data_IF_507783191279
#
_entry.id   IF_507783191279
#
_cell.length_a   1.000
_cell.length_b   1.000
_cell.length_c   1.000
_cell.angle_alpha   90.00
_cell.angle_beta   90.00
_cell.angle_gamma   90.00
#
_symmetry.space_group_name_H-M   'P 1'
#
loop_
_entity.id
_entity.type
_entity.pdbx_description
1 polymer ?
#
# COMPACT_ATOMS: atom_id res chain seq x y z
N UNK A 1 -8.29 4.65 -25.04
CA UNK A 1 -7.89 3.35 -24.50
C UNK A 1 -8.97 2.72 -23.63
N UNK A 2 -9.26 1.31 -23.78
CA UNK A 2 -10.47 0.92 -23.13
C UNK A 2 -9.29 -0.41 -22.17
N UNK A 3 -9.83 -0.78 -21.14
CA UNK A 3 -9.46 -1.94 -20.25
C UNK A 3 -10.78 -3.18 -20.07
N UNK A 4 -9.99 -4.28 -20.10
CA UNK A 4 -10.75 -5.60 -19.54
C UNK A 4 -9.73 -5.93 -18.35
N UNK A 5 -10.24 -5.72 -17.09
CA UNK A 5 -9.99 -6.15 -16.02
C UNK A 5 -9.23 -7.53 -15.71
N UNK A 6 -8.17 -8.80 -15.26
CA UNK A 6 -8.11 -9.70 -14.94
C UNK A 6 -7.39 -10.19 -13.91
N UNK A 7 -6.68 -8.88 -13.70
CA UNK A 7 -5.76 -8.81 -12.31
C UNK A 7 -6.71 -7.13 -11.31
N UNK A 8 -7.46 -7.53 -10.67
CA UNK A 8 -7.76 -6.05 -9.50
C UNK A 8 -6.43 -5.88 -8.76
N UNK A 9 -5.39 -5.44 -9.27
CA UNK A 9 -4.59 -5.10 -8.01
C UNK A 9 -3.90 -3.58 -8.46
N UNK A 10 -3.29 -3.03 -9.19
CA UNK A 10 -2.72 -1.95 -9.32
C UNK A 10 -3.61 -0.81 -10.03
N UNK A 11 -4.97 -0.83 -10.28
CA UNK A 11 -5.96 0.27 -10.69
C UNK A 11 -5.82 1.14 -12.04
N UNK A 12 -4.86 0.39 -12.64
CA UNK A 12 -4.81 0.81 -14.12
C UNK A 12 -6.06 1.35 -15.30
N UNK A 13 -6.78 0.45 -14.59
CA UNK A 13 -8.04 0.55 -15.44
C UNK A 13 -9.24 2.03 -14.63
N UNK A 14 -8.26 2.76 -13.90
CA UNK A 14 -9.34 3.30 -13.31
C UNK A 14 -8.43 4.74 -13.48
N UNK A 15 -7.41 4.61 -12.76
CA UNK A 15 -6.05 5.83 -12.65
C UNK A 15 -5.61 6.38 -13.52
N UNK A 16 -4.91 7.83 -13.13
CA UNK A 16 -4.07 8.30 -14.48
C UNK A 16 -2.56 8.21 -14.58
N UNK A 17 -2.33 7.55 -13.55
CA UNK A 17 -0.83 6.46 -13.55
C UNK A 17 -0.39 5.86 -14.26
N UNK A 18 1.21 5.72 -14.91
CA UNK A 18 1.52 4.88 -15.00
C UNK A 18 3.27 3.82 -14.58
N UNK A 19 4.04 3.28 -14.33
CA UNK A 19 4.70 2.61 -13.76
C UNK A 19 5.41 2.07 -15.12
N UNK A 20 6.90 2.41 -15.57
CA UNK A 20 7.52 1.91 -16.21
C UNK A 20 9.24 1.47 -15.57
N UNK A 21 10.07 0.40 -16.40
CA UNK A 21 10.82 -0.20 -15.70
C UNK A 21 12.23 0.32 -17.11
N UNK A 22 12.92 1.16 -16.85
CA UNK A 22 13.98 1.49 -17.67
C UNK A 22 15.44 0.50 -16.82
N UNK A 23 15.67 -0.56 -17.46
CA UNK A 23 16.27 -1.31 -17.52
C UNK A 23 18.04 -1.01 -17.53
N UNK A 24 17.69 0.15 -18.62
CA UNK A 24 18.90 1.00 -18.42
C UNK A 24 19.75 1.86 -17.13
N UNK A 25 20.05 1.07 -16.07
CA UNK A 25 20.21 1.68 -14.66
C UNK A 25 18.96 0.99 -13.64
N UNK A 26 18.48 0.68 -14.23
CA UNK A 26 17.60 -0.43 -13.41
C UNK A 26 16.44 1.17 -12.66
N UNK A 27 15.74 1.94 -13.31
CA UNK A 27 14.59 3.26 -13.09
C UNK A 27 13.94 2.49 -12.99
N UNK A 28 12.71 2.05 -11.75
CA UNK A 28 11.37 2.01 -11.70
C UNK A 28 11.10 3.47 -12.00
N UNK A 29 10.16 4.26 -12.74
CA UNK A 29 9.34 5.17 -12.18
C UNK A 29 8.01 5.80 -13.13
N UNK A 30 7.48 6.19 -12.33
CA UNK A 30 5.89 6.62 -12.41
C UNK A 30 5.67 7.86 -12.97
N UNK A 31 4.83 7.90 -14.03
CA UNK A 31 4.23 9.32 -14.61
C UNK A 31 2.55 9.48 -14.91
N UNK A 32 2.16 10.30 -14.88
CA UNK A 32 0.92 10.66 -14.22
C UNK A 32 0.38 11.62 -15.58
N UNK A 33 -1.17 11.21 -15.80
CA UNK A 33 -1.14 12.40 -16.71
C UNK A 33 -3.40 12.04 -17.05
N UNK A 34 -4.27 12.66 -17.26
CA UNK A 34 -5.52 12.87 -16.92
C UNK A 34 -5.34 12.32 -19.10
N UNK A 35 -5.17 12.18 -19.33
CA UNK A 35 -5.14 11.89 -20.99
C UNK A 35 -4.64 10.32 -20.97
N UNK A 36 -4.33 9.82 -19.86
CA UNK A 36 -3.73 8.33 -19.81
C UNK A 36 -4.87 7.64 -19.06
N UNK A 37 -6.25 8.04 -18.43
CA UNK A 37 -7.34 7.41 -17.95
C UNK A 37 -8.08 6.62 -19.37
N UNK A 38 -8.12 5.35 -18.95
CA UNK A 38 -9.28 4.67 -19.56
C UNK A 38 -10.43 5.29 -19.85
N UNK A 39 -11.27 5.41 -21.33
CA UNK A 39 -12.30 5.51 -21.50
C UNK A 39 -13.44 4.73 -21.36
N UNK A 40 -13.28 3.32 -20.70
CA UNK A 40 -13.85 2.33 -20.38
C UNK A 40 -13.31 1.67 -19.46
N UNK A 41 -13.65 0.77 -18.42
CA UNK A 41 -13.32 -0.39 -17.88
C UNK A 41 -13.91 -1.86 -17.70
N UNK A 42 -14.10 -2.83 -18.07
CA UNK A 42 -14.86 -3.94 -18.29
C UNK A 42 -14.57 -4.91 -17.05
N UNK A 43 -15.40 -4.83 -16.03
CA UNK A 43 -15.06 -5.52 -14.97
C UNK A 43 -16.09 -6.81 -14.25
N UNK A 44 -15.45 -7.97 -15.00
CA UNK A 44 -16.01 -9.30 -14.33
C UNK A 44 -15.22 -9.99 -13.06
N UNK A 45 -15.95 -10.11 -11.93
CA UNK A 45 -15.03 -10.69 -11.19
C UNK A 45 -14.66 -12.28 -11.44
N UNK A 46 -15.54 -12.64 -11.94
CA UNK A 46 -15.23 -14.26 -12.83
C UNK A 46 -13.65 -14.24 -13.31
N UNK A 47 -13.19 -13.43 -14.56
CA UNK A 47 -12.37 -13.60 -14.93
C UNK A 47 -10.46 -13.20 -14.05
N UNK A 48 -11.29 -13.27 -12.57
CA UNK A 48 -9.94 -13.41 -11.63
C UNK A 48 -9.79 -14.45 -10.93
N UNK A 49 -10.59 -15.61 -10.90
CA UNK A 49 -10.84 -16.94 -10.50
C UNK A 49 -9.80 -17.60 -10.70
N UNK A 50 -9.25 -17.40 -11.95
CA UNK A 50 -7.61 -18.45 -12.21
C UNK A 50 -6.37 -17.44 -11.54
N UNK A 51 -6.54 -16.65 -10.89
CA UNK A 51 -5.09 -15.84 -10.10
C UNK A 51 -4.38 -16.66 -9.08
N UNK A 52 -3.54 -16.52 -9.19
CA UNK A 52 -2.64 -17.63 -7.94
C UNK A 52 -3.06 -16.73 -6.62
N UNK A 53 -2.89 -17.55 -5.40
CA UNK A 53 -2.96 -17.01 -4.17
C UNK A 53 -2.24 -16.05 -3.87
N UNK A 54 -0.85 -15.74 -4.12
CA UNK A 54 0.22 -14.84 -3.77
C UNK A 54 -0.51 -13.93 -4.20
N UNK A 55 -0.40 -13.93 -5.75
CA UNK A 55 -0.50 -12.30 -6.77
C UNK A 55 -2.28 -11.72 -6.18
N UNK A 56 -3.06 -12.52 -5.58
CA UNK A 56 -4.32 -12.13 -4.83
C UNK A 56 -3.56 -11.12 -3.99
N UNK A 57 -3.23 -12.04 -3.22
CA UNK A 57 -2.27 -11.40 -1.59
C UNK A 57 -1.56 -10.34 -1.76
N UNK A 58 -0.85 -9.85 -2.61
CA UNK A 58 -0.02 -8.87 -3.04
C UNK A 58 -0.93 -8.48 -3.26
N UNK A 59 -1.64 -8.20 -4.86
CA UNK A 59 -3.06 -6.98 -4.82
C UNK A 59 -3.62 -6.90 -3.93
N UNK A 60 -3.99 -7.61 -2.68
CA UNK A 60 -4.61 -6.73 -2.20
C UNK A 60 -3.24 -5.86 -1.40
N UNK A 61 -2.40 -6.60 -0.31
CA UNK A 61 -1.38 -5.85 -0.16
C UNK A 61 -1.09 -4.24 -0.70
N UNK A 62 -1.07 -4.12 -2.15
CA UNK A 62 -1.10 -3.01 -2.47
C UNK A 62 -2.24 -2.07 -2.70
N UNK A 63 -3.00 -2.42 -3.07
CA UNK A 63 -4.73 -1.86 -2.52
C UNK A 63 -4.63 -1.08 -1.23
N UNK A 64 -4.11 -1.78 -0.27
CA UNK A 64 -4.24 -1.49 1.18
C UNK A 64 -2.90 -0.40 1.08
N UNK A 65 -1.73 -0.22 0.80
CA UNK A 65 -0.69 0.43 0.67
C UNK A 65 -0.98 1.67 -0.11
N UNK A 66 -2.05 1.73 -0.98
CA UNK A 66 -2.34 2.90 -2.14
C UNK A 66 -3.44 3.33 -1.13
N UNK A 67 -4.18 2.86 -0.25
CA UNK A 67 -5.22 3.51 0.80
C UNK A 67 -4.28 3.76 2.13
N UNK A 68 -3.47 3.76 2.20
CA UNK A 68 -2.29 4.06 3.15
C UNK A 68 -1.71 5.50 3.32
N UNK A 69 -1.35 5.72 1.91
CA UNK A 69 -0.63 6.72 1.36
C UNK A 69 -1.53 7.71 1.51
N UNK A 70 -2.96 8.08 1.18
CA UNK A 70 -4.07 8.92 1.12
C UNK A 70 -4.91 8.87 3.20
N UNK A 71 -4.58 7.90 3.64
CA UNK A 71 -5.11 7.76 4.75
C UNK A 71 -4.38 8.79 5.66
N UNK A 72 -2.95 8.47 6.12
CA UNK A 72 -1.66 9.35 6.60
C UNK A 72 -1.68 10.76 6.07
N UNK A 73 -2.64 11.23 6.66
CA UNK A 73 -2.32 12.63 6.26
C UNK A 73 -2.25 13.54 7.18
N UNK A 74 -1.57 14.82 6.94
CA UNK A 74 -1.47 16.10 7.91
C UNK A 74 -2.80 16.86 7.56
N UNK A 75 -3.64 16.35 6.52
CA UNK A 75 -4.44 17.59 6.37
C UNK A 75 -6.07 17.30 7.02
N UNK A 76 -5.92 18.84 8.12
CA UNK A 76 -7.32 18.48 9.15
C UNK A 76 -8.72 18.13 7.88
N UNK A 77 -9.52 17.97 9.10
CA UNK A 77 -11.24 17.99 8.82
C UNK A 77 -11.69 16.83 7.43
N UNK A 78 -10.88 16.42 7.44
CA UNK A 78 -10.65 15.17 5.76
C UNK A 78 -11.75 13.99 6.62
N UNK A 79 -13.05 13.65 7.32
CA UNK A 79 -13.18 12.47 8.30
C UNK A 79 -14.18 11.88 7.39
N UNK A 80 -14.83 12.48 5.62
CA UNK A 80 -15.55 11.81 5.03
C UNK A 80 -14.75 10.71 4.27
N UNK A 81 -13.37 11.05 3.93
CA UNK A 81 -12.47 10.64 3.36
C UNK A 81 -11.94 9.78 4.25
N UNK A 82 -11.86 9.79 5.49
CA UNK A 82 -11.19 8.75 6.45
C UNK A 82 -11.83 7.76 6.22
N UNK A 83 -13.18 7.94 6.44
CA UNK A 83 -14.73 6.84 6.80
C UNK A 83 -14.60 6.17 5.46
N UNK A 84 -14.20 6.64 4.05
CA UNK A 84 -14.15 5.93 2.99
C UNK A 84 -12.82 5.14 3.35
N UNK A 85 -12.00 5.45 3.16
CA UNK A 85 -10.68 4.63 3.36
C UNK A 85 -10.77 3.51 4.43
N UNK A 86 -10.85 3.90 5.38
CA UNK A 86 -11.71 2.68 6.64
C UNK A 86 -12.13 1.83 6.03
N UNK A 87 -13.53 1.94 6.02
CA UNK A 87 -15.01 1.09 5.21
C UNK A 87 -13.94 -0.27 4.10
N UNK A 88 -13.10 0.56 3.27
CA UNK A 88 -12.18 0.10 1.89
C UNK A 88 -11.26 -0.84 2.83
N UNK A 89 -10.54 -0.26 3.30
CA UNK A 89 -9.62 -1.16 4.25
C UNK A 89 -9.90 -1.98 5.03
N UNK A 90 -11.33 -2.19 5.58
CA UNK A 90 -12.66 -3.63 6.34
C UNK A 90 -12.89 -4.25 5.35
N UNK A 91 -13.35 -3.75 4.51
CA UNK A 91 -13.61 -4.39 3.08
C UNK A 91 -12.36 -5.62 3.00
N UNK A 92 -11.44 -5.01 2.34
CA UNK A 92 -10.39 -5.87 1.78
C UNK A 92 -9.76 -6.70 2.90
N UNK A 93 -9.73 -6.84 4.49
CA UNK A 93 -9.44 -7.06 5.29
C UNK A 93 -10.43 -8.11 5.53
N UNK A 94 -11.96 -7.93 5.16
CA UNK A 94 -12.68 -9.12 5.60
C UNK A 94 -12.63 -10.32 4.47
N UNK A 95 -12.71 -9.43 2.97
CA UNK A 95 -12.96 -10.29 1.78
C UNK A 95 -11.13 -10.81 1.40
N UNK A 96 -10.41 -10.75 1.57
CA UNK A 96 -9.19 -11.30 0.92
C UNK A 96 -8.95 -13.17 2.03
N UNK A 97 -8.78 -12.80 2.77
CA UNK A 97 -9.08 -14.38 3.34
C UNK A 97 -10.20 -15.80 2.78
N UNK A 98 -11.54 -14.55 2.57
CA UNK A 98 -12.22 -15.78 1.63
C UNK A 98 -11.78 -16.06 0.68
N UNK A 99 -11.23 -15.10 -0.30
CA UNK A 99 -10.87 -15.27 -1.72
C UNK A 99 -9.40 -16.52 -1.86
N UNK A 100 -8.91 -16.55 -0.67
CA UNK A 100 -7.90 -16.87 -0.82
C UNK A 100 -8.23 -18.65 -0.50
N UNK A 101 -8.98 -18.94 0.48
CA UNK A 101 -9.77 -20.07 0.81
C UNK A 101 -10.45 -20.53 -0.47
N UNK A 102 -11.43 -19.77 -0.65
CA UNK A 102 -12.81 -20.10 -1.79
C UNK A 102 -12.61 -19.20 -3.30
N UNK A 103 -10.95 -19.42 -4.13
CA UNK A 103 -10.83 -18.50 -4.91
C UNK A 103 -11.93 -18.13 -6.30
N UNK A 104 -13.23 -19.19 -6.48
CA UNK A 104 -14.41 -18.77 -7.68
C UNK A 104 -15.30 -18.31 -6.46
N UNK A 105 -15.12 -17.61 -5.46
CA UNK A 105 -16.47 -17.32 -4.23
C UNK A 105 -16.73 -15.75 -5.07
N UNK A 106 -17.69 -15.57 -6.10
CA UNK A 106 -18.14 -14.43 -6.36
C UNK A 106 -17.94 -13.15 -5.54
N UNK A 107 -19.13 -13.20 -4.36
CA UNK A 107 -19.02 -12.33 -3.50
C UNK A 107 -17.71 -11.75 -3.34
N UNK A 108 -17.10 -12.67 -3.00
CA UNK A 108 -15.61 -11.83 -2.32
C UNK A 108 -14.55 -11.35 -3.31
N UNK A 109 -14.68 -12.25 -4.32
CA UNK A 109 -13.64 -11.54 -5.53
C UNK A 109 -14.68 -9.90 -6.15
N UNK A 110 -15.89 -10.19 -5.74
CA UNK A 110 -16.54 -8.59 -6.75
C UNK A 110 -16.28 -7.65 -5.56
N UNK A 111 -16.30 -7.58 -4.37
CA UNK A 111 -15.63 -7.38 -3.30
C UNK A 111 -14.19 -6.23 -3.28
N UNK A 112 -13.58 -7.44 -3.55
CA UNK A 112 -11.84 -6.92 -3.67
C UNK A 112 -11.63 -6.62 -4.93
N UNK A 113 -11.86 -6.67 -6.16
CA UNK A 113 -12.58 -6.34 -7.17
C UNK A 113 -12.43 -4.69 -7.29
N UNK A 114 -14.23 -4.27 -6.77
CA UNK A 114 -14.49 -3.08 -6.65
C UNK A 114 -13.54 -2.19 -5.62
N UNK A 115 -13.29 -2.69 -4.52
CA UNK A 115 -12.51 -2.18 -3.69
C UNK A 115 -11.02 -1.68 -3.98
N UNK A 116 -10.59 -2.11 -5.04
CA UNK A 116 -9.27 -2.35 -5.77
C UNK A 116 -9.86 -1.08 -6.63
N UNK A 117 -10.68 -0.96 -7.61
CA UNK A 117 -10.86 0.66 -8.04
C UNK A 117 -11.01 1.74 -7.32
N UNK A 118 -11.70 1.60 -6.12
CA UNK A 118 -11.98 2.46 -5.49
C UNK A 118 -10.63 3.18 -4.53
N UNK A 119 -9.31 2.18 -4.22
CA UNK A 119 -8.26 2.22 -3.95
C UNK A 119 -7.65 2.91 -4.87
N UNK A 120 -8.01 3.31 -6.11
CA UNK A 120 -7.15 3.65 -7.24
C UNK A 120 -7.33 4.68 -8.08
N UNK A 121 -9.05 4.93 -8.01
CA UNK A 121 -9.73 6.36 -8.92
C UNK A 121 -9.25 7.60 -8.27
N UNK A 122 -8.72 7.70 -6.96
CA UNK A 122 -8.65 9.21 -6.59
C UNK A 122 -9.57 9.51 -5.75
N UNK A 123 -10.35 8.68 -5.30
CA UNK A 123 -11.63 9.04 -4.31
C UNK A 123 -11.11 9.69 -2.97
N UNK A 124 -10.38 9.01 -2.56
CA UNK A 124 -9.35 8.52 -1.23
C UNK A 124 -9.24 9.53 -1.00
N UNK A 125 -8.54 10.66 -1.55
CA UNK A 125 -7.34 11.09 -1.50
C UNK A 125 -7.84 12.94 -1.72
N UNK A 126 -9.08 12.35 -2.12
CA UNK A 126 -9.96 14.18 -2.09
C UNK A 126 -10.06 14.99 -1.01
N UNK A 127 -9.30 16.36 -1.22
CA UNK A 127 -8.80 17.10 -0.29
C UNK A 127 -7.83 17.11 0.32
N UNK A 128 -6.61 16.19 0.21
CA UNK A 128 -5.71 15.84 0.81
C UNK A 128 -4.27 15.95 0.67
N UNK A 129 -3.13 16.22 1.01
CA UNK A 129 -1.95 15.51 0.29
C UNK A 129 -1.69 14.43 0.80
N UNK A 130 -1.64 13.39 -0.14
CA UNK A 130 -1.15 12.13 -0.26
C UNK A 130 0.81 11.60 0.08
N UNK A 131 0.49 10.64 0.18
CA UNK A 131 2.25 10.18 1.27
C UNK A 131 3.74 10.14 0.25
N UNK A 132 2.74 8.89 -0.55
CA UNK A 132 3.76 8.03 -1.75
C UNK A 132 5.40 7.63 -1.24
N UNK A 133 5.78 7.72 -0.33
CA UNK A 133 6.94 8.18 0.48
C UNK A 133 6.94 6.19 0.33
N UNK A 134 6.18 5.38 1.00
CA UNK A 134 6.51 4.01 0.90
C UNK A 134 6.46 3.21 -0.36
N UNK A 135 5.59 3.66 -1.81
CA UNK A 135 5.80 3.46 -2.76
C UNK A 135 6.90 3.73 -3.60
N UNK A 136 7.98 4.80 -3.47
CA UNK A 136 9.04 5.46 -4.11
C UNK A 136 9.62 4.97 -3.32
N UNK A 137 10.18 4.39 -1.83
CA UNK A 137 11.06 3.39 -1.45
C UNK A 137 10.77 2.00 -1.76
N UNK A 138 9.72 1.39 -2.20
CA UNK A 138 9.71 0.35 -2.68
C UNK A 138 10.10 0.34 -4.58
N UNK A 139 10.13 1.21 -5.17
CA UNK A 139 10.33 1.02 -6.48
C UNK A 139 11.61 0.70 -6.50
N UNK A 140 12.28 1.79 -5.37
CA UNK A 140 13.69 0.93 -5.90
C UNK A 140 14.12 -0.18 -5.09
N UNK A 141 13.45 -1.00 -4.24
CA UNK A 141 13.47 -2.52 -4.58
C UNK A 141 13.38 -3.59 -5.47
N UNK A 142 11.85 -3.20 -5.70
CA UNK A 142 12.41 -3.85 -6.88
C UNK A 142 12.41 -3.53 -8.32
N UNK A 143 12.69 -2.35 -7.97
CA UNK A 143 13.64 -2.31 -9.71
C UNK A 143 14.91 -3.09 -9.22
N UNK A 144 15.78 -2.99 -8.25
CA UNK A 144 16.83 -4.04 -8.13
C UNK A 144 16.94 -5.39 -7.94
N UNK A 145 16.12 -6.07 -6.87
CA UNK A 145 15.85 -6.80 -7.12
C UNK A 145 14.49 -8.24 -7.07
N UNK A 146 13.64 -7.32 -7.73
CA UNK A 146 12.48 -8.20 -9.12
C UNK A 146 11.45 -8.70 -7.68
N UNK A 147 11.32 -7.78 -6.99
CA UNK A 147 10.70 -8.46 -5.75
C UNK A 147 9.40 -7.79 -6.31
N UNK A 148 8.22 -8.99 -5.75
CA UNK A 148 6.72 -8.73 -6.52
C UNK A 148 6.31 -7.37 -5.33
N UNK A 149 5.83 -6.32 -6.12
CA UNK A 149 5.25 -4.61 -5.75
C UNK A 149 4.79 -4.82 -4.14
N UNK A 150 3.33 -5.58 -4.60
CA UNK A 150 2.69 -5.96 -3.17
C UNK A 150 3.48 -6.41 -2.00
N UNK A 151 4.40 -7.08 -2.66
CA UNK A 151 4.98 -7.63 -1.02
C UNK A 151 6.15 -7.09 -0.67
N UNK A 152 6.50 -6.11 -1.71
CA UNK A 152 7.42 -4.91 -0.95
C UNK A 152 6.85 -3.71 -0.44
N UNK A 153 5.78 -3.62 -0.37
CA UNK A 153 4.61 -2.85 0.29
C UNK A 153 4.32 -3.55 1.55
N UNK A 154 3.83 -4.60 1.09
CA UNK A 154 3.58 -5.64 2.48
C UNK A 154 4.51 -5.19 3.85
N UNK A 155 6.34 -5.42 2.97
CA UNK A 155 7.10 -5.44 4.30
C UNK A 155 7.52 -4.03 4.75
N UNK A 156 7.54 -2.73 3.71
CA UNK A 156 7.64 -1.47 4.11
C UNK A 156 6.77 -0.55 5.10
N UNK A 157 5.38 -0.85 4.68
CA UNK A 157 4.25 -0.14 5.42
C UNK A 157 4.94 -0.32 6.93
N UNK A 158 4.86 -1.75 7.65
CA UNK A 158 5.01 -1.44 8.91
C UNK A 158 6.13 -0.94 9.48
N UNK A 159 6.71 -1.14 8.52
CA UNK A 159 8.33 -0.29 8.96
C UNK A 159 8.04 1.15 8.97
N UNK A 160 7.99 1.61 8.11
CA UNK A 160 7.70 3.02 7.93
C UNK A 160 6.35 3.16 8.88
N UNK A 161 5.86 2.76 8.95
CA UNK A 161 4.29 3.45 10.16
C UNK A 161 5.23 3.45 11.68
N UNK A 162 6.14 2.01 11.97
CA UNK A 162 6.31 2.56 13.10
C UNK A 162 7.42 3.48 13.02
N UNK A 163 8.07 4.33 12.32
CA UNK A 163 9.40 5.14 12.23
C UNK A 163 8.27 6.51 12.27
N UNK A 164 7.29 6.28 11.42
CA UNK A 164 6.67 7.70 11.31
C UNK A 164 5.80 8.27 12.75
N UNK A 165 5.58 6.94 13.26
CA UNK A 165 4.36 6.85 14.07
C UNK A 165 4.07 8.30 15.21
N UNK A 166 5.17 8.82 15.54
CA UNK A 166 5.39 9.72 16.66
C UNK A 166 5.34 11.26 16.10
N UNK A 167 5.17 11.01 14.92
CA UNK A 167 4.57 12.68 14.13
C UNK A 167 3.21 12.74 14.70
N UNK A 168 2.65 11.78 14.43
CA UNK A 168 0.80 12.22 14.96
C UNK A 168 0.40 10.95 15.42
N UNK A 169 0.43 10.93 16.58
CA UNK A 169 -0.04 9.22 17.47
C UNK A 169 -1.55 9.01 17.09
N UNK A 170 -1.82 10.81 17.47
CA UNK A 170 -3.57 10.34 17.11
C UNK A 170 -4.39 9.81 15.85
N UNK A 171 -3.23 10.32 14.92
CA UNK A 171 -3.65 9.07 13.36
C UNK A 171 -3.70 7.67 13.57
N UNK A 172 -2.69 7.22 14.05
CA UNK A 172 -2.17 5.75 14.05
C UNK A 172 -3.46 5.10 15.02
N UNK A 173 -3.65 6.09 16.27
CA UNK A 173 -4.88 5.46 17.50
C UNK A 173 -5.70 5.66 16.73
N UNK A 174 -6.04 6.39 15.80
CA UNK A 174 -7.57 6.54 15.21
C UNK A 174 -7.34 5.47 14.03
N UNK A 175 -6.54 4.66 13.38
CA UNK A 175 -6.39 3.78 12.48
C UNK A 175 -6.31 2.61 12.96
N UNK A 176 -5.58 2.29 14.24
CA UNK A 176 -5.97 1.07 15.02
C UNK A 176 -7.35 0.58 15.52
N UNK A 177 -7.87 1.80 15.79
CA UNK A 177 -9.28 1.44 16.47
C UNK A 177 -10.27 1.32 15.44
N UNK A 178 -10.05 2.31 14.46
CA UNK A 178 -11.18 2.35 13.26
C UNK A 178 -11.22 0.88 12.09
N UNK A 179 -9.75 0.72 11.64
CA UNK A 179 -9.56 -0.72 11.31
C UNK A 179 -9.36 -1.70 11.51
N UNK A 180 -8.84 -1.79 12.91
CA UNK A 180 -9.01 -3.19 13.51
C UNK A 180 -8.87 -3.58 14.48
N UNK A 181 -10.02 -2.57 15.18
CA UNK A 181 -11.38 -2.56 16.33
C UNK A 181 -10.03 -2.87 17.57
N UNK A 182 -9.17 -2.17 17.53
CA UNK A 182 -8.16 -1.75 18.99
C UNK A 182 -8.85 -0.72 19.76
N UNK A 183 -8.82 -1.24 21.14
CA UNK A 183 -9.65 -0.67 22.04
C UNK A 183 -8.93 0.63 22.45
N UNK A 184 -9.46 2.28 22.73
CA UNK A 184 -8.03 3.06 22.87
C UNK A 184 -7.66 2.74 24.14
N UNK A 185 -7.00 2.72 24.50
CA UNK A 185 -6.14 3.03 25.74
C UNK A 185 -5.75 4.77 25.80
N UNK A 186 -6.71 5.48 26.49
CA UNK A 186 -6.46 7.17 26.43
C UNK A 186 -5.05 7.45 27.67
N UNK A 187 -4.88 6.32 27.95
CA UNK A 187 -3.59 6.46 29.23
C UNK A 187 -2.09 6.47 28.11
N UNK A 188 -2.12 5.73 27.01
CA UNK A 188 -1.03 5.36 26.17
C UNK A 188 -1.70 5.22 24.93
N UNK A 189 -1.95 6.32 24.29
CA UNK A 189 -2.32 5.90 22.31
C UNK A 189 -0.84 5.68 22.04
N UNK A 190 -0.23 5.68 22.15
CA UNK A 190 1.17 4.86 21.32
C UNK A 190 0.99 3.89 21.33
N UNK A 191 0.49 2.72 22.68
CA UNK A 191 0.59 1.70 22.71
C UNK A 191 -0.79 1.16 21.74
N UNK A 192 -1.69 2.25 21.90
CA UNK A 192 -2.66 1.82 20.77
C UNK A 192 -2.38 1.99 19.44
N UNK A 193 -1.78 2.63 18.93
CA UNK A 193 -1.15 2.74 17.43
C UNK A 193 -0.17 1.50 16.97
N UNK A 194 0.77 1.21 17.73
CA UNK A 194 1.67 0.23 17.67
C UNK A 194 1.01 -1.44 17.80
N UNK A 195 -0.58 -1.22 18.33
CA UNK A 195 -1.14 -2.59 18.06
C UNK A 195 -2.01 -2.51 16.94
N UNK A 196 -2.38 -1.47 16.58
CA UNK A 196 -2.64 -1.37 15.15
C UNK A 196 -1.68 -1.76 13.86
N UNK A 197 -0.18 -1.19 14.43
CA UNK A 197 0.67 -1.85 13.16
C UNK A 197 0.97 -2.93 12.93
N UNK A 198 0.94 -3.87 14.12
CA UNK A 198 1.29 -4.96 14.67
C UNK A 198 -0.09 -5.94 13.69
N UNK A 199 -1.35 -5.89 13.94
CA UNK A 199 -2.24 -6.36 13.27
C UNK A 199 -2.38 -5.92 11.55
N UNK A 200 -1.99 -5.05 11.62
CA UNK A 200 -1.27 -4.58 9.80
C UNK A 200 -0.42 -6.05 9.29
N UNK A 201 0.74 -5.86 10.14
CA UNK A 201 1.54 -7.05 10.02
C UNK A 201 1.26 -8.15 9.70
N UNK A 202 0.80 -8.70 10.72
CA UNK A 202 -0.14 -9.61 10.85
C UNK A 202 -0.80 -10.17 10.08
N UNK A 203 -1.55 -9.47 9.43
CA UNK A 203 -2.75 -9.64 8.18
C UNK A 203 -2.12 -9.62 7.19
N UNK A 204 -0.85 -9.09 6.69
CA UNK A 204 -0.17 -9.52 5.35
C UNK A 204 0.42 -10.58 5.92
N UNK A 205 1.15 -10.89 7.06
CA UNK A 205 1.56 -12.16 7.28
C UNK A 205 0.50 -13.81 6.60
N UNK A 206 -0.44 -13.52 7.45
CA UNK A 206 -2.04 -14.12 8.04
C UNK A 206 -2.13 -14.84 5.84
N UNK A 207 -2.12 -13.71 5.34
CA UNK A 207 -3.07 -13.53 3.55
C UNK A 207 -1.23 -13.97 2.68
N UNK A 208 -0.45 -14.66 3.36
CA UNK A 208 0.63 -15.21 2.90
C UNK A 208 1.92 -14.04 2.24
N UNK A 209 1.31 -12.62 2.80
CA UNK A 209 2.88 -12.12 2.24
C UNK A 209 3.82 -12.37 3.42
N UNK A 210 5.38 -11.93 2.81
CA UNK A 210 6.26 -11.60 3.13
C UNK A 210 6.23 -9.88 4.02
N UNK A 211 6.76 -10.26 5.55
CA UNK A 211 6.73 -8.94 6.57
C UNK A 211 8.03 -8.53 6.66
N UNK A 212 9.19 -8.88 6.29
CA UNK A 212 10.43 -8.74 6.38
C UNK A 212 11.72 -8.74 5.35
N UNK A 213 12.23 -8.15 4.83
CA UNK A 213 13.24 -8.00 3.92
C UNK A 213 13.76 -9.65 4.06
N UNK A 214 14.18 -10.22 5.19
CA UNK A 214 14.57 -11.41 5.25
C UNK A 214 13.94 -12.84 4.46
N UNK A 215 12.29 -12.54 4.88
CA UNK A 215 11.78 -13.67 4.83
C UNK A 215 11.28 -13.57 2.74
N UNK A 216 11.58 -12.42 2.45
CA UNK A 216 11.40 -11.96 0.83
C UNK A 216 13.07 -12.39 0.44
N UNK A 217 13.96 -12.35 0.86
CA UNK A 217 15.38 -12.85 0.43
C UNK A 217 15.76 -11.54 -0.25
N UNK A 218 15.71 -10.37 0.31
CA UNK A 218 15.87 -9.32 -0.39
C UNK A 218 17.17 -8.92 0.96
N UNK A 219 18.58 -8.66 0.06
CA UNK A 219 19.60 -8.57 1.05
C UNK A 219 19.73 -6.94 1.50
N UNK A 220 20.68 -6.95 2.43
CA UNK A 220 20.39 -5.58 2.88
C UNK A 220 22.20 -4.32 2.09
N UNK A 221 22.64 -5.03 1.39
CA UNK A 221 23.92 -4.71 0.67
C UNK A 221 23.83 -3.30 -0.14
N UNK A 222 22.19 -3.33 -0.31
CA UNK A 222 22.28 -1.68 -1.55
C UNK A 222 21.44 -0.55 -0.81
N UNK A 223 20.95 -0.60 0.57
CA UNK A 223 20.30 0.05 1.22
C UNK A 223 20.18 1.57 0.93
N UNK A 224 22.00 2.11 0.87
CA UNK A 224 22.26 3.30 0.58
C UNK A 224 21.86 3.76 -0.80
N UNK A 225 22.59 2.70 -1.57
CA UNK A 225 22.55 3.53 -3.20
C UNK A 225 20.99 3.45 -3.53
N UNK A 226 20.06 2.35 -2.56
CA UNK A 226 18.49 2.54 -3.22
C UNK A 226 17.60 3.91 -2.44
N UNK A 227 17.93 4.17 -1.08
CA UNK A 227 17.73 5.44 -0.39
C UNK A 227 18.56 6.83 -1.03
N UNK A 228 19.50 6.85 -1.80
CA UNK A 228 20.23 7.74 -3.17
C UNK A 228 19.25 7.82 -3.51
N UNK A 229 19.31 6.62 -4.66
CA UNK A 229 18.16 6.64 -5.73
C UNK A 229 16.57 7.46 -5.81
N UNK A 230 16.44 7.23 -4.62
CA UNK A 230 15.34 7.79 -4.22
C UNK A 230 14.82 9.28 -3.86
N UNK A 231 16.35 9.55 -3.62
CA UNK A 231 16.16 11.15 -2.74
C UNK A 231 17.05 11.84 -3.83
N UNK A 232 16.80 11.31 -5.05
CA UNK A 232 17.92 12.24 -6.38
C UNK A 232 17.07 13.81 -6.56
N UNK A 233 15.72 13.50 -6.53
CA UNK A 233 15.42 14.80 -6.53
C UNK A 233 14.06 15.81 -5.80
N UNK A 234 15.02 14.66 -3.87
CA UNK A 234 14.51 15.75 -3.04
C UNK A 234 14.29 14.76 -2.34
N UNK A 235 13.44 15.22 -0.81
CA UNK A 235 12.76 14.10 0.11
C UNK A 235 11.67 13.23 -0.45
N UNK A 236 11.37 11.98 -0.08
CA UNK A 236 10.10 11.45 0.00
C UNK A 236 9.39 11.56 0.98
N UNK A 237 7.85 11.30 0.25
CA UNK A 237 7.06 11.24 1.46
C UNK A 237 6.54 12.99 1.89
N UNK A 238 4.95 13.07 2.18
CA UNK A 238 4.80 14.20 2.43
C UNK A 238 4.02 14.35 4.18
N UNK A 239 3.79 12.96 4.87
CA UNK A 239 3.48 12.56 5.64
C UNK A 239 4.04 13.30 7.01
N UNK A 240 5.49 12.91 6.79
CA UNK A 240 6.80 13.41 6.92
C UNK A 240 7.79 13.11 5.45
N UNK A 241 9.10 14.06 5.54
CA UNK A 241 9.93 14.21 4.52
C UNK A 241 10.50 13.49 5.16
N UNK A 242 11.07 12.34 4.17
CA UNK A 242 11.94 11.14 4.03
C UNK A 242 13.25 11.66 3.48
N UNK A 243 14.19 11.80 4.27
CA UNK A 243 15.46 11.88 3.55
C UNK A 243 16.26 10.65 3.54
N UNK A 244 17.78 10.71 2.77
CA UNK A 244 18.34 9.34 2.55
C UNK A 244 18.72 8.88 3.89
N UNK A 245 18.83 9.01 4.73
CA UNK A 245 19.06 8.57 6.36
C UNK A 245 17.72 8.14 7.16
N UNK A 246 16.78 8.67 6.57
CA UNK A 246 15.73 7.88 7.26
C UNK A 246 14.95 6.72 6.55
N UNK A 247 15.22 7.00 5.34
CA UNK A 247 15.27 5.86 4.16
C UNK A 247 16.19 4.78 4.70
N UNK A 248 17.39 4.96 4.75
CA UNK A 248 18.04 3.41 5.57
C UNK A 248 17.81 2.63 6.62
N UNK A 249 17.39 4.19 7.45
CA UNK A 249 16.59 3.39 8.85
C UNK A 249 15.39 2.39 8.91
N UNK A 250 14.53 3.15 7.78
CA UNK A 250 13.04 2.00 7.94
C UNK A 250 13.64 0.86 7.04
N UNK A 251 14.51 0.97 5.83
CA UNK A 251 14.71 -0.15 5.01
C UNK A 251 15.49 -1.39 6.23
N UNK A 252 15.93 -0.79 6.96
CA UNK A 252 16.34 -1.64 9.13
C UNK A 252 15.90 -2.06 9.94
N UNK A 253 14.43 -1.40 9.65
CA UNK A 253 13.79 -1.69 10.60
C UNK A 253 12.81 -2.55 9.94
N UNK A 254 12.85 -2.61 8.38
CA UNK A 254 12.23 -3.94 7.58
C UNK A 254 12.98 -4.90 7.04
N UNK A 255 14.09 -5.51 8.08
CA UNK A 255 14.85 -6.44 8.27
C UNK A 255 14.21 -7.90 8.97
#
# INVERSE_FOLDING_TARGET
MGVILTIPAAGSESSTGSVITNEDGWYKRAVGSDLMRPVFAIMNPELTYTLPPYQTAAGAADMMAHIFERYFTNEPNVDLTDRLSEGTLRTIIKNVPIVLQEPENYEARAEIMWAGTIAHNGILGTGRTEDWGTHDMEHEISGIYDITHGAGLAILFPAWMKYVCKQDVNRFAQFANRVWDVEIDINNLEKTALEGIERTKDFFKKIGMPVSLTEANVPSDRFEEMASKGTENGPLGNFVKLHKEDIVNIFNLAL
#
